data_IF_978647887681
#
_entry.id   IF_978647887681
#
_cell.length_a   1.000
_cell.length_b   1.000
_cell.length_c   1.000
_cell.angle_alpha   90.00
_cell.angle_beta   90.00
_cell.angle_gamma   90.00
#
_symmetry.space_group_name_H-M   'P 1'
#
loop_
_entity.id
_entity.type
_entity.pdbx_description
1 polymer ?
#
# COMPACT_ATOMS: atom_id res chain seq x y z
N UNK A 1 -51.60 -11.83 -6.42
CA UNK A 1 -50.19 -12.36 -6.94
C UNK A 1 -49.83 -11.27 -8.04
N UNK A 2 -50.63 -9.93 -8.26
CA UNK A 2 -49.66 -8.78 -9.21
C UNK A 2 -48.48 -7.95 -8.67
N UNK A 3 -48.64 -7.67 -7.21
CA UNK A 3 -47.97 -6.91 -6.73
C UNK A 3 -46.23 -6.92 -6.34
N UNK A 4 -46.64 -8.59 -5.61
CA UNK A 4 -45.32 -9.00 -5.18
C UNK A 4 -44.57 -8.95 -6.72
N UNK A 5 -44.80 -9.60 -7.50
CA UNK A 5 -43.76 -8.84 -8.88
C UNK A 5 -43.07 -8.02 -9.51
N UNK A 6 -44.23 -6.98 -8.78
CA UNK A 6 -43.63 -5.61 -9.44
C UNK A 6 -42.68 -5.16 -8.39
N UNK A 7 -42.78 -5.51 -6.56
CA UNK A 7 -41.72 -5.42 -5.89
C UNK A 7 -40.28 -5.77 -6.41
N UNK A 8 -40.26 -6.79 -7.26
CA UNK A 8 -39.05 -7.83 -7.24
C UNK A 8 -38.31 -7.08 -8.41
N UNK A 9 -38.88 -6.26 -9.10
CA UNK A 9 -38.65 -5.56 -10.57
C UNK A 9 -37.77 -4.65 -10.07
N UNK A 10 -38.24 -3.52 -9.14
CA UNK A 10 -37.59 -2.88 -9.23
C UNK A 10 -36.38 -2.53 -7.67
N UNK A 11 -36.47 -3.76 -7.11
CA UNK A 11 -34.71 -3.84 -6.89
C UNK A 11 -33.61 -4.16 -7.17
N UNK A 12 -33.99 -4.36 -8.75
CA UNK A 12 -32.90 -4.79 -9.19
C UNK A 12 -31.71 -3.23 -10.22
N UNK A 13 -32.76 -2.08 -9.65
CA UNK A 13 -32.15 -0.86 -10.73
C UNK A 13 -31.51 -0.13 -9.72
N UNK A 14 -30.29 -0.87 -9.12
CA UNK A 14 -29.52 0.23 -8.47
C UNK A 14 -28.52 0.96 -9.38
N UNK A 15 -29.06 2.37 -9.82
CA UNK A 15 -28.63 3.50 -10.47
C UNK A 15 -26.81 3.46 -10.49
N UNK A 16 -26.36 2.71 -11.59
CA UNK A 16 -24.99 2.37 -12.07
C UNK A 16 -24.35 3.48 -12.14
N UNK A 17 -25.19 4.74 -12.74
CA UNK A 17 -24.54 5.57 -13.45
C UNK A 17 -24.36 7.10 -12.58
N UNK A 18 -24.18 6.93 -11.26
CA UNK A 18 -23.68 7.70 -10.35
C UNK A 18 -21.68 7.52 -10.40
N UNK A 19 -20.83 8.41 -10.54
CA UNK A 19 -19.53 8.13 -10.32
C UNK A 19 -19.30 8.22 -8.90
N UNK A 20 -19.05 6.98 -8.38
CA UNK A 20 -18.90 6.61 -6.93
C UNK A 20 -17.62 7.23 -6.28
N UNK A 21 -17.65 7.83 -5.65
CA UNK A 21 -16.82 8.39 -4.52
C UNK A 21 -15.36 7.92 -4.19
N UNK A 22 -14.66 8.27 -4.27
CA UNK A 22 -13.21 7.40 -4.07
C UNK A 22 -13.87 6.63 -2.44
N UNK A 23 -14.46 7.41 -1.75
CA UNK A 23 -15.05 6.70 -0.33
C UNK A 23 -15.66 6.13 -0.11
N UNK A 24 -16.91 6.04 -1.14
CA UNK A 24 -17.74 4.38 -1.71
C UNK A 24 -16.91 2.98 -2.33
N UNK A 25 -15.90 3.44 -2.82
CA UNK A 25 -15.02 2.60 -3.26
C UNK A 25 -14.06 1.91 -2.54
N UNK A 26 -13.90 2.93 -1.68
CA UNK A 26 -12.64 1.97 -0.90
C UNK A 26 -13.92 0.88 0.27
N UNK A 27 -14.82 1.89 0.84
CA UNK A 27 -16.32 1.26 1.41
C UNK A 27 -16.77 -0.29 0.88
N UNK A 28 -16.84 -0.16 -0.70
CA UNK A 28 -16.97 -1.50 -1.31
C UNK A 28 -16.17 -2.53 -1.18
N UNK A 29 -14.70 -2.34 -1.19
CA UNK A 29 -13.78 -3.29 -0.94
C UNK A 29 -13.11 -3.96 0.63
N UNK A 30 -14.24 -2.97 1.20
CA UNK A 30 -13.77 -3.45 2.78
C UNK A 30 -13.62 -4.48 3.21
N UNK A 31 -14.86 -5.58 2.88
CA UNK A 31 -14.45 -6.94 3.30
C UNK A 31 -13.24 -7.83 2.42
N UNK A 32 -13.03 -7.11 1.31
CA UNK A 32 -12.01 -8.17 0.50
C UNK A 32 -10.62 -7.43 1.54
N UNK A 33 -9.97 -5.88 1.69
CA UNK A 33 -9.32 -5.83 2.08
C UNK A 33 -9.28 -6.10 4.04
N UNK A 34 -10.28 -6.62 4.48
CA UNK A 34 -10.71 -7.01 5.75
C UNK A 34 -9.53 -8.34 5.78
N UNK A 35 -10.25 -9.40 4.63
CA UNK A 35 -9.29 -10.57 4.63
C UNK A 35 -8.04 -10.56 4.26
N UNK A 36 -7.45 -9.76 3.75
CA UNK A 36 -6.36 -9.78 3.17
C UNK A 36 -5.42 -8.99 4.27
N UNK A 37 -5.94 -8.58 5.32
CA UNK A 37 -5.18 -8.03 6.49
C UNK A 37 -5.00 -8.87 7.30
N UNK A 38 -3.61 -8.71 8.20
CA UNK A 38 -2.99 -9.54 9.27
C UNK A 38 -4.43 -8.99 10.36
N UNK A 39 -4.29 -10.03 11.20
CA UNK A 39 -5.52 -10.34 12.66
C UNK A 39 -4.76 -9.06 13.63
N UNK A 40 -3.85 -8.73 13.31
CA UNK A 40 -3.25 -7.85 14.45
C UNK A 40 -3.30 -5.77 13.62
N UNK A 41 -3.92 -5.79 12.52
CA UNK A 41 -5.08 -4.85 11.36
C UNK A 41 -5.70 -4.37 11.97
N UNK A 42 -6.49 -3.39 12.35
CA UNK A 42 -7.98 -2.91 12.09
C UNK A 42 -8.30 -2.58 10.51
N UNK A 43 -9.24 -3.16 9.81
CA UNK A 43 -9.48 -2.44 8.41
C UNK A 43 -9.86 -1.38 8.39
N UNK A 44 -10.93 -1.01 9.53
CA UNK A 44 -11.46 0.71 9.89
C UNK A 44 -10.20 1.44 9.86
N UNK A 45 -9.28 1.43 10.68
CA UNK A 45 -8.24 2.02 10.37
C UNK A 45 -7.50 2.71 9.68
N UNK A 46 -7.19 1.20 8.76
CA UNK A 46 -6.41 1.10 7.56
C UNK A 46 -6.99 1.79 6.21
N UNK A 47 -8.47 1.81 6.21
CA UNK A 47 -9.31 2.77 5.25
C UNK A 47 -9.01 3.63 5.63
N UNK A 48 -8.90 4.66 6.77
CA UNK A 48 -8.85 6.00 6.96
C UNK A 48 -7.22 6.57 6.73
N UNK A 49 -6.42 5.84 6.91
CA UNK A 49 -5.65 6.05 6.29
C UNK A 49 -5.00 6.02 5.27
N UNK A 50 -5.89 4.98 4.70
CA UNK A 50 -5.92 5.04 2.45
C UNK A 50 -6.51 6.68 2.15
N UNK A 51 -7.60 7.04 2.78
CA UNK A 51 -8.50 8.44 2.29
C UNK A 51 -7.50 9.42 2.70
N UNK A 52 -6.66 9.61 4.26
CA UNK A 52 -5.99 10.31 4.37
C UNK A 52 -4.88 10.84 3.74
N UNK A 53 -4.51 9.60 2.96
CA UNK A 53 -3.01 9.57 1.78
C UNK A 53 -3.39 10.20 0.95
N UNK A 54 -4.71 10.15 -0.16
CA UNK A 54 -5.16 10.17 -1.35
C UNK A 54 -5.58 11.55 -1.04
N UNK A 55 -5.86 12.36 0.15
CA UNK A 55 -6.41 13.30 0.37
C UNK A 55 -5.25 14.37 0.34
N UNK A 56 -4.14 13.88 0.86
CA UNK A 56 -2.90 14.61 0.84
C UNK A 56 -2.42 14.53 -0.11
N UNK A 57 -2.50 13.16 -1.40
CA UNK A 57 -1.72 13.89 -2.87
C UNK A 57 -2.66 13.35 -3.58
N UNK A 58 -3.31 14.81 -4.33
CA UNK A 58 -4.30 15.27 -4.99
C UNK A 58 -4.69 14.44 -6.48
N UNK A 59 -3.45 14.34 -6.70
CA UNK A 59 -3.17 13.41 -8.27
C UNK A 59 -3.22 11.59 -8.03
N UNK A 60 -3.24 11.39 -6.87
CA UNK A 60 -3.93 9.68 -6.62
C UNK A 60 -5.34 9.69 -6.75
N UNK A 61 -6.11 10.54 -7.19
CA UNK A 61 -7.61 10.69 -7.35
C UNK A 61 -7.66 11.04 -8.56
N UNK A 62 -6.51 11.40 -9.98
CA UNK A 62 -6.90 11.11 -10.87
C UNK A 62 -6.23 10.08 -11.43
N UNK A 63 -5.83 9.02 -10.62
CA UNK A 63 -5.00 7.53 -11.19
C UNK A 63 -6.69 6.88 -11.44
N UNK A 64 -6.16 5.44 -12.10
CA UNK A 64 -7.37 4.93 -12.19
C UNK A 64 -7.81 3.99 -10.75
N UNK A 65 -8.64 3.81 -10.46
CA UNK A 65 -9.25 3.15 -8.86
C UNK A 65 -8.61 1.66 -9.09
N UNK A 66 -8.58 1.44 -10.04
CA UNK A 66 -7.89 -0.39 -10.60
C UNK A 66 -6.45 -0.22 -9.78
N UNK A 67 -6.29 0.96 -10.14
CA UNK A 67 -4.38 0.85 -9.58
C UNK A 67 -4.45 1.52 -8.21
N UNK A 68 -5.24 2.00 -7.61
CA UNK A 68 -5.06 2.76 -5.99
C UNK A 68 -5.58 1.21 -5.49
N UNK A 69 -6.80 0.77 -5.94
CA UNK A 69 -7.51 -0.75 -5.30
C UNK A 69 -6.15 -1.59 -4.86
N UNK A 70 -5.73 -2.19 -6.11
CA UNK A 70 -4.26 -2.88 -6.72
C UNK A 70 -3.39 -2.81 -5.37
N UNK A 71 -3.10 -1.15 -5.70
CA UNK A 71 -1.96 -1.33 -4.33
C UNK A 71 -2.13 -1.13 -3.21
N UNK A 72 -3.97 -0.90 -2.82
CA UNK A 72 -4.34 -0.68 -1.07
C UNK A 72 -4.32 -2.41 -0.72
N UNK A 73 -4.59 -3.55 -1.92
CA UNK A 73 -4.46 -4.42 -1.86
C UNK A 73 -3.23 -5.51 -1.47
N UNK A 74 -1.95 -4.83 -2.02
CA UNK A 74 -0.98 -5.51 -1.92
C UNK A 74 -0.68 -5.14 -0.47
N UNK A 75 -0.55 -3.69 -0.31
CA UNK A 75 -0.39 -3.81 1.39
C UNK A 75 -1.02 -4.11 2.16
N UNK A 76 -1.82 -4.44 2.07
CA UNK A 76 -3.11 -5.18 2.91
C UNK A 76 -2.31 -6.78 3.20
N UNK A 77 -2.41 -7.36 2.14
CA UNK A 77 -1.55 -8.46 1.95
C UNK A 77 0.16 -8.55 2.96
N UNK A 78 0.54 -7.49 2.79
CA UNK A 78 1.80 -7.46 3.56
C UNK A 78 1.71 -7.18 4.65
N UNK A 79 0.93 -6.64 5.21
CA UNK A 79 0.69 -5.86 6.35
C UNK A 79 1.49 -4.54 6.65
N UNK A 80 1.72 -3.64 5.31
CA UNK A 80 2.17 -2.56 5.90
C UNK A 80 1.10 -1.51 5.94
N UNK A 81 1.47 -0.25 6.33
CA UNK A 81 0.34 0.73 6.55
C UNK A 81 1.16 1.88 5.10
N UNK A 82 0.40 2.03 4.56
CA UNK A 82 0.19 3.17 3.32
C UNK A 82 0.65 4.39 4.04
N UNK A 83 1.38 5.36 3.75
CA UNK A 83 1.56 6.80 4.01
C UNK A 83 2.65 6.89 4.26
N UNK A 84 3.14 8.24 4.14
CA UNK A 84 4.20 8.64 4.64
C UNK A 84 4.51 8.55 6.41
N UNK A 85 3.70 8.84 7.15
CA UNK A 85 3.62 8.83 8.41
C UNK A 85 4.73 7.62 9.29
N UNK A 86 4.40 6.18 8.84
CA UNK A 86 5.50 5.16 9.28
C UNK A 86 6.15 4.93 8.47
N UNK A 87 5.91 5.71 6.63
CA UNK A 87 6.95 5.44 5.46
C UNK A 87 7.51 3.90 5.25
N UNK A 88 6.39 2.75 5.46
CA UNK A 88 5.74 1.49 5.06
C UNK A 88 6.09 1.36 4.04
N UNK A 89 4.83 1.80 3.42
CA UNK A 89 4.72 1.85 1.71
C UNK A 89 3.92 2.87 1.32
N UNK A 90 4.03 3.12 -0.19
CA UNK A 90 3.36 4.53 -0.52
C UNK A 90 2.90 4.16 -2.40
N UNK A 91 1.87 4.63 -2.03
CA UNK A 91 1.03 4.99 -3.71
C UNK A 91 1.44 6.24 -4.27
N UNK A 92 2.56 5.64 -5.15
CA UNK A 92 2.92 7.22 -6.29
C UNK A 92 2.31 6.90 -7.43
N UNK A 93 2.10 8.26 -7.66
CA UNK A 93 1.50 8.44 -8.99
C UNK A 93 2.23 8.20 -9.96
N UNK A 94 2.36 7.92 -11.09
CA UNK A 94 3.20 7.67 -12.60
C UNK A 94 2.26 7.60 -13.41
N UNK A 95 3.19 8.03 -14.63
CA UNK A 95 2.37 8.24 -16.15
C UNK A 95 2.74 6.58 -16.39
N UNK A 96 2.08 5.90 -17.27
CA UNK A 96 2.59 4.55 -17.67
C UNK A 96 1.86 4.51 -19.02
N UNK A 97 2.62 4.62 -20.36
CA UNK A 97 1.51 4.13 -21.31
C UNK A 97 0.49 5.18 -21.42
N UNK A 98 0.98 6.36 -21.13
CA UNK A 98 0.45 7.55 -21.08
C UNK A 98 -1.19 7.75 -20.13
N UNK A 99 -1.15 6.51 -19.29
CA UNK A 99 -2.00 6.30 -18.38
C UNK A 99 -1.58 7.21 -16.98
N UNK A 100 -2.52 7.97 -16.19
CA UNK A 100 -2.13 7.77 -14.62
C UNK A 100 -2.63 6.64 -13.61
N UNK A 101 -1.23 6.19 -13.07
CA UNK A 101 -1.47 5.03 -12.46
C UNK A 101 -1.25 5.39 -10.98
N UNK A 102 -1.66 4.85 -10.10
CA UNK A 102 -1.03 4.53 -8.52
C UNK A 102 -0.25 3.26 -8.48
N UNK A 103 1.48 3.66 -8.46
CA UNK A 103 2.32 2.66 -8.56
C UNK A 103 2.62 2.29 -6.87
N UNK A 104 2.28 1.14 -6.63
CA UNK A 104 2.67 0.78 -4.81
C UNK A 104 4.28 0.69 -4.38
N UNK A 105 4.82 0.90 -3.76
CA UNK A 105 6.04 0.79 -3.71
C UNK A 105 6.35 0.68 -2.14
N UNK A 106 7.23 -0.18 -1.97
CA UNK A 106 7.53 -0.75 -0.66
C UNK A 106 8.56 0.50 0.15
N UNK A 107 8.20 1.09 1.09
CA UNK A 107 9.40 1.74 1.91
C UNK A 107 10.69 1.19 2.68
N UNK A 108 11.24 1.54 3.14
CA UNK A 108 13.11 1.21 3.68
C UNK A 108 12.07 0.74 4.92
N UNK A 109 11.52 1.61 5.59
CA UNK A 109 10.79 1.20 6.95
C UNK A 109 10.03 0.10 7.01
N UNK A 110 9.14 0.06 5.44
CA UNK A 110 8.69 -1.25 5.34
C UNK A 110 9.50 -2.55 4.90
N UNK A 111 10.45 -2.23 4.70
CA UNK A 111 11.57 -3.63 4.28
C UNK A 111 12.08 -4.05 5.57
N UNK A 112 12.27 -3.11 6.22
CA UNK A 112 12.45 -3.55 7.70
C UNK A 112 11.70 -4.48 8.62
N UNK A 113 10.47 -3.88 8.55
CA UNK A 113 9.08 -4.81 9.42
C UNK A 113 9.41 -5.92 8.74
N UNK A 114 9.16 -5.80 7.07
CA UNK A 114 8.92 -7.58 6.92
C UNK A 114 10.14 -8.37 7.29
N UNK A 115 11.16 -7.92 7.16
CA UNK A 115 12.44 -8.88 7.92
C UNK A 115 12.58 -8.48 9.06
N UNK A 116 12.12 -8.01 10.10
CA UNK A 116 11.62 -8.42 11.35
C UNK A 116 11.12 -9.56 11.38
N UNK A 117 9.77 -9.36 10.66
CA UNK A 117 8.77 -10.34 10.92
C UNK A 117 9.32 -12.09 10.85
N UNK A 118 10.43 -12.32 10.18
CA UNK A 118 11.35 -13.03 9.92
C UNK A 118 12.68 -13.18 10.84
N UNK A 119 12.82 -12.49 11.68
CA UNK A 119 14.16 -12.83 12.83
C UNK A 119 15.40 -11.63 12.25
N UNK A 120 15.13 -11.35 10.73
CA UNK A 120 16.19 -10.78 10.47
C UNK A 120 16.47 -9.14 10.90
N UNK A 121 17.71 -8.57 11.05
CA UNK A 121 17.96 -7.09 11.36
C UNK A 121 17.96 -6.51 9.92
N UNK A 122 17.67 -5.41 9.43
CA UNK A 122 17.91 -4.82 8.50
C UNK A 122 18.79 -3.31 9.19
N UNK A 123 19.98 -3.09 9.02
CA UNK A 123 20.29 -2.31 9.16
C UNK A 123 20.53 -0.72 7.61
N UNK A 124 20.10 0.19 7.67
CA UNK A 124 20.25 1.98 6.88
C UNK A 124 20.60 2.25 7.51
N UNK A 125 21.97 3.37 6.34
CA UNK A 125 22.79 4.27 6.13
C UNK A 125 22.85 4.51 5.47
N UNK A 126 23.59 5.77 4.99
CA UNK A 126 23.80 6.46 4.32
C UNK A 126 25.36 5.96 3.91
N UNK A 127 25.82 5.62 2.60
CA UNK A 127 27.32 5.49 1.94
C UNK A 127 27.44 6.36 1.59
N UNK A 128 28.73 6.47 1.80
CA UNK A 128 29.90 8.03 1.54
C UNK A 128 30.74 7.37 0.71
N UNK A 129 31.29 8.43 -0.13
CA UNK A 129 33.07 8.12 -0.48
C UNK A 129 33.68 8.10 0.71
N UNK A 130 34.43 6.90 0.34
CA UNK A 130 35.52 6.57 1.00
C UNK A 130 34.73 5.84 2.19
N UNK A 131 34.15 5.41 2.18
CA UNK A 131 33.14 4.24 3.25
C UNK A 131 33.88 2.92 2.88
N UNK A 132 34.77 1.90 3.65
CA UNK A 132 34.92 0.80 3.54
C UNK A 132 34.09 -0.74 3.73
N UNK A 133 33.89 -1.46 2.60
CA UNK A 133 33.13 -2.37 3.15
C UNK A 133 34.05 -3.78 3.36
N UNK A 134 33.87 -4.64 4.19
CA UNK A 134 34.41 -6.30 3.75
C UNK A 134 33.32 -6.79 4.24
N UNK A 135 33.38 -7.70 3.35
CA UNK A 135 31.90 -8.79 2.67
C UNK A 135 32.57 -10.56 2.25
N UNK A 136 31.67 -11.19 2.77
CA UNK A 136 31.91 -12.72 2.20
C UNK A 136 30.32 -13.29 1.94
N UNK A 137 30.62 -13.90 0.87
CA UNK A 137 29.77 -14.88 0.60
C UNK A 137 29.96 -16.48 0.80
N UNK A 138 28.66 -17.32 1.26
CA UNK A 138 29.21 -18.17 1.30
C UNK A 138 28.84 -19.05 2.27
N UNK A 139 29.16 -19.89 3.22
CA UNK A 139 28.76 -20.94 4.56
C UNK A 139 28.89 -20.07 5.88
N UNK A 140 29.52 -19.25 5.53
CA UNK A 140 29.76 -17.50 6.74
C UNK A 140 29.84 -16.30 6.19
N UNK A 141 28.89 -15.88 5.91
CA UNK A 141 28.46 -14.56 4.95
C UNK A 141 28.18 -13.29 6.14
N UNK A 142 28.78 -12.29 5.82
CA UNK A 142 29.16 -11.18 6.54
C UNK A 142 29.26 -9.96 5.42
N UNK A 143 28.63 -9.16 6.45
CA UNK A 143 28.70 -7.38 5.78
C UNK A 143 29.67 -7.03 7.10
N UNK A 144 30.64 -6.10 7.27
CA UNK A 144 31.20 -5.00 7.77
C UNK A 144 31.35 -3.51 7.39
N UNK A 145 30.65 -2.79 7.74
CA UNK A 145 30.76 -1.73 6.81
C UNK A 145 31.37 -0.42 8.19
N UNK A 146 32.56 -0.05 7.60
CA UNK A 146 33.13 1.01 8.27
C UNK A 146 33.20 2.92 7.82
N UNK A 147 32.36 3.51 8.67
CA UNK A 147 32.05 4.80 7.93
C UNK A 147 33.22 5.71 8.29
N UNK A 148 33.90 5.98 7.27
CA UNK A 148 35.47 6.33 7.38
C UNK A 148 35.26 7.66 6.68
N UNK A 149 33.63 7.73 5.79
CA UNK A 149 33.69 9.66 5.18
C UNK A 149 33.27 10.58 5.96
N UNK A 150 34.22 11.47 5.81
CA UNK A 150 33.78 12.89 6.30
C UNK A 150 32.42 13.41 5.74
N UNK A 151 31.73 14.36 6.24
CA UNK A 151 30.99 14.90 6.23
C UNK A 151 31.03 16.42 4.97
#
# INVERSE_FOLDING_TARGET
MSELATQIAEAGARDDTRPRTFQELLKAQQKSIERALPQSMSADRFLRVALTEANRTPMLRQCTHESILGGLMLSAQLGLEIGSALGQCYLIPRRLKGELTATFQIGYRGYQELAARNGWVVTTGAVRPGDEFDWQDGTNPYLVHRQTGEW
#
